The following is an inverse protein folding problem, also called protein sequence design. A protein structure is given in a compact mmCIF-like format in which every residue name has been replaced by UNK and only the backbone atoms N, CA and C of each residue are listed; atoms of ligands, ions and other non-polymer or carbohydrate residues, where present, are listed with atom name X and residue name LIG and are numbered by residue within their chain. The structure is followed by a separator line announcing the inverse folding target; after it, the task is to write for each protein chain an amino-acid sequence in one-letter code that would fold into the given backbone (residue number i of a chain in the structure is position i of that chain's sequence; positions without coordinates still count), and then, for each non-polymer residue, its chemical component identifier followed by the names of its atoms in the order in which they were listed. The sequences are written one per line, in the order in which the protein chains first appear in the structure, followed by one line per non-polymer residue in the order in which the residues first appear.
data_IF_902935670826
#
_entry.id   IF_902935670826
#
_cell.length_a   1.000
_cell.length_b   1.000
_cell.length_c   1.000
_cell.angle_alpha   90.00
_cell.angle_beta   90.00
_cell.angle_gamma   90.00
#
_symmetry.space_group_name_H-M   'P 1'
#
loop_
_entity.id
_entity.type
_entity.pdbx_description
1 polymer ?
#
# COMPACT_ATOMS: atom_id res chain seq x y z
N UNK A 1 -18.57 -27.58 -20.70
CA UNK A 1 -19.76 -27.59 -19.51
C UNK A 1 -19.59 -26.40 -19.09
N UNK A 2 -21.58 -26.23 -19.35
CA UNK A 2 -21.55 -25.13 -19.63
C UNK A 2 -22.31 -24.91 -18.33
N UNK A 3 -22.37 -23.22 -18.09
CA UNK A 3 -23.07 -22.94 -16.79
C UNK A 3 -25.07 -23.02 -16.47
N UNK A 4 -25.14 -23.73 -16.10
CA UNK A 4 -26.55 -24.28 -15.53
C UNK A 4 -27.31 -22.92 -15.08
N UNK A 5 -27.81 -22.14 -15.90
CA UNK A 5 -28.83 -20.44 -15.73
C UNK A 5 -29.72 -21.82 -15.83
N UNK A 6 -30.43 -21.49 -14.55
CA UNK A 6 -31.75 -22.15 -14.20
C UNK A 6 -33.00 -20.95 -13.87
N UNK A 7 -33.28 -20.41 -15.49
CA UNK A 7 -34.37 -19.76 -15.76
C UNK A 7 -35.62 -20.50 -15.89
N UNK A 8 -36.27 -20.77 -15.57
CA UNK A 8 -37.80 -21.34 -15.73
C UNK A 8 -38.50 -20.28 -16.39
N UNK A 9 -39.10 -20.45 -17.69
CA UNK A 9 -40.09 -19.17 -18.00
C UNK A 9 -39.63 -17.43 -17.76
N UNK A 10 -38.18 -17.32 -18.01
CA UNK A 10 -37.68 -16.43 -17.45
C UNK A 10 -37.96 -15.36 -15.59
N UNK A 11 -39.22 -16.23 -15.17
CA UNK A 11 -39.30 -15.74 -13.58
C UNK A 11 -37.46 -16.65 -13.19
N UNK A 12 -37.71 -16.02 -12.13
CA UNK A 12 -36.26 -16.23 -11.05
C UNK A 12 -37.41 -16.93 -10.08
N UNK A 13 -36.92 -18.07 -10.05
CA UNK A 13 -37.50 -19.08 -9.22
C UNK A 13 -36.67 -19.59 -8.16
N UNK A 14 -36.94 -19.36 -7.00
CA UNK A 14 -35.80 -19.75 -6.01
C UNK A 14 -35.88 -21.41 -5.47
N UNK A 15 -34.53 -21.92 -5.54
CA UNK A 15 -33.91 -23.29 -5.42
C UNK A 15 -35.44 -24.20 -4.40
N UNK A 16 -36.19 -24.78 -4.87
CA UNK A 16 -36.76 -25.83 -3.65
C UNK A 16 -35.96 -26.66 -2.60
N UNK A 17 -34.42 -26.85 -3.01
CA UNK A 17 -34.36 -27.22 -2.26
C UNK A 17 -33.25 -26.61 -0.77
N UNK A 18 -33.67 -26.76 0.66
CA UNK A 18 -33.12 -25.81 1.55
C UNK A 18 -31.97 -25.56 1.70
N UNK A 19 -30.98 -26.49 1.34
CA UNK A 19 -29.42 -26.37 1.43
C UNK A 19 -28.84 -25.41 0.35
N UNK A 20 -29.88 -25.60 -0.98
CA UNK A 20 -29.58 -24.87 -1.77
C UNK A 20 -29.16 -23.35 -1.69
N UNK A 21 -31.20 -23.09 -1.48
CA UNK A 21 -31.36 -21.71 -0.74
C UNK A 21 -30.25 -21.25 0.01
N UNK A 22 -30.08 -21.60 1.61
CA UNK A 22 -29.17 -21.37 2.71
C UNK A 22 -28.21 -20.97 1.52
N UNK A 23 -27.44 -21.54 0.50
CA UNK A 23 -26.45 -21.15 0.32
C UNK A 23 -26.57 -20.41 -0.36
N UNK A 24 -27.28 -19.79 -1.38
CA UNK A 24 -27.77 -18.67 -2.30
C UNK A 24 -27.86 -17.30 -1.38
N UNK A 25 -28.80 -17.74 -0.45
CA UNK A 25 -29.00 -16.41 0.66
C UNK A 25 -27.97 -16.41 1.19
N UNK A 26 -26.72 -17.17 1.73
CA UNK A 26 -25.29 -16.87 2.27
C UNK A 26 -24.25 -16.03 1.01
N UNK A 27 -24.57 -15.86 -0.35
CA UNK A 27 -24.04 -15.49 -1.21
C UNK A 27 -24.32 -13.95 -1.60
N UNK A 28 -25.42 -13.99 -1.24
CA UNK A 28 -26.12 -12.60 -1.22
C UNK A 28 -25.97 -11.64 0.35
N UNK A 29 -25.71 -12.35 1.43
CA UNK A 29 -25.45 -11.39 2.49
C UNK A 29 -23.96 -10.49 2.16
N UNK A 30 -24.13 -9.27 2.59
CA UNK A 30 -22.92 -8.42 2.47
C UNK A 30 -21.88 -8.91 3.08
N UNK A 31 -20.68 -9.11 2.73
CA UNK A 31 -19.43 -9.72 3.50
C UNK A 31 -18.93 -8.46 3.49
N UNK A 32 -18.98 -9.19 5.70
CA UNK A 32 -19.27 -7.90 6.90
C UNK A 32 -18.70 -8.04 7.96
N UNK A 33 -17.79 -7.56 8.53
CA UNK A 33 -17.11 -8.22 10.15
C UNK A 33 -18.13 -8.27 11.38
N UNK A 34 -19.10 -8.26 10.84
CA UNK A 34 -20.50 -8.83 12.33
C UNK A 34 -20.86 -7.36 12.66
N UNK A 35 -22.14 -7.95 13.23
CA UNK A 35 -22.72 -6.89 14.37
C UNK A 35 -21.95 -6.91 15.61
N UNK A 36 -20.57 -7.35 16.16
CA UNK A 36 -20.44 -6.64 17.46
C UNK A 36 -19.33 -5.57 17.00
N UNK A 37 -19.10 -5.65 15.73
CA UNK A 37 -18.17 -4.19 14.75
C UNK A 37 -18.85 -3.79 13.89
N UNK A 38 -20.17 -3.15 14.33
CA UNK A 38 -21.47 -2.09 13.82
C UNK A 38 -21.04 -2.48 11.88
N UNK A 39 -21.12 -3.98 11.67
CA UNK A 39 -21.34 -4.46 10.41
C UNK A 39 -20.33 -3.78 9.28
N UNK A 40 -19.19 -3.41 9.48
CA UNK A 40 -18.07 -3.01 8.83
C UNK A 40 -18.11 -3.62 7.40
N UNK A 41 -18.40 -3.20 6.04
CA UNK A 41 -18.28 -3.79 5.01
C UNK A 41 -16.92 -4.03 4.61
N UNK A 42 -16.07 -4.95 3.69
CA UNK A 42 -15.73 -5.28 3.18
C UNK A 42 -15.23 -4.47 1.74
N UNK A 43 -13.97 -3.58 2.18
CA UNK A 43 -14.05 -2.12 1.24
C UNK A 43 -12.89 -2.98 -0.42
N UNK A 44 -13.33 -2.56 -1.72
CA UNK A 44 -12.53 -3.48 -2.52
C UNK A 44 -11.42 -2.33 -2.56
N UNK A 45 -10.31 -3.35 -2.88
CA UNK A 45 -8.48 -2.43 -3.06
C UNK A 45 -8.29 -1.77 -4.02
N UNK A 46 -8.88 -0.94 -4.25
CA UNK A 46 -8.23 0.08 -5.43
C UNK A 46 -6.62 0.40 -4.72
N UNK A 47 -5.99 0.38 -5.96
CA UNK A 47 -4.28 0.87 -6.19
C UNK A 47 -3.95 2.40 -5.46
N UNK A 48 -4.98 3.00 -5.46
CA UNK A 48 -4.42 4.21 -4.19
C UNK A 48 -4.81 3.95 -3.04
N UNK A 49 -5.61 2.62 -2.81
CA UNK A 49 -5.93 2.14 -1.32
C UNK A 49 -4.19 1.94 -0.67
N UNK A 50 -4.53 0.86 -2.24
CA UNK A 50 -3.18 -0.37 -1.82
C UNK A 50 -2.17 0.35 -1.10
N UNK A 51 -1.63 1.84 -1.93
CA UNK A 51 -0.58 2.31 -1.61
C UNK A 51 -0.56 2.51 -0.43
N UNK A 52 -1.47 3.74 0.32
CA UNK A 52 -1.86 4.07 1.78
C UNK A 52 -1.63 3.04 2.53
N UNK A 53 -2.10 1.50 2.31
CA UNK A 53 -1.93 0.74 3.20
C UNK A 53 -0.92 0.14 3.15
N UNK A 54 0.47 0.40 2.13
CA UNK A 54 1.63 0.10 2.25
C UNK A 54 2.47 0.90 3.05
N UNK A 55 2.30 2.31 2.53
CA UNK A 55 2.78 3.46 3.78
C UNK A 55 2.25 3.43 4.96
N UNK A 56 1.31 3.19 5.44
CA UNK A 56 0.41 2.44 6.88
C UNK A 56 1.68 1.38 7.58
N UNK A 57 1.83 0.17 6.49
CA UNK A 57 2.94 -0.64 7.22
C UNK A 57 4.17 -0.67 7.20
N UNK A 58 4.46 0.69 6.17
CA UNK A 58 6.05 0.75 6.50
C UNK A 58 6.19 2.38 7.02
N UNK A 59 5.30 2.89 8.26
CA UNK A 59 5.24 4.00 9.01
C UNK A 59 6.52 3.70 9.88
N UNK A 60 7.15 3.23 10.47
CA UNK A 60 8.33 3.13 10.81
C UNK A 60 9.38 3.27 10.19
N UNK A 61 9.01 3.54 9.21
CA UNK A 61 10.38 4.12 7.98
C UNK A 61 10.54 4.96 7.52
N UNK A 62 9.13 5.56 7.89
CA UNK A 62 8.88 7.32 7.03
C UNK A 62 9.61 8.50 7.84
N UNK A 63 9.71 8.45 9.51
CA UNK A 63 9.96 9.12 9.79
C UNK A 63 11.01 8.21 10.99
N UNK A 64 12.25 9.16 11.00
CA UNK A 64 13.32 8.16 12.14
C UNK A 64 13.18 8.78 13.16
N UNK A 65 12.09 9.63 13.32
CA UNK A 65 12.12 10.26 14.86
C UNK A 65 11.09 9.13 15.40
N UNK A 66 10.09 9.09 14.54
CA UNK A 66 8.95 8.54 15.11
C UNK A 66 8.71 6.57 15.21
N UNK A 67 9.17 6.23 16.73
CA UNK A 67 9.42 4.75 16.33
C UNK A 67 7.72 4.42 16.71
N UNK A 68 6.86 3.21 16.17
CA UNK A 68 6.05 2.58 16.67
C UNK A 68 6.55 1.12 16.66
N UNK A 69 5.14 0.26 17.09
CA UNK A 69 5.52 -0.98 17.61
C UNK A 69 4.97 -2.07 16.73
N UNK A 70 6.14 -2.75 16.55
CA UNK A 70 6.03 -3.44 15.25
C UNK A 70 5.22 -4.72 15.21
N UNK A 71 4.16 -4.28 15.64
CA UNK A 71 2.39 -5.27 15.13
C UNK A 71 2.50 -5.53 13.72
N UNK A 72 2.22 -4.39 13.07
CA UNK A 72 1.64 -3.77 11.46
C UNK A 72 2.91 -5.11 10.35
N UNK A 73 4.09 -4.72 10.95
CA UNK A 73 5.06 -5.18 10.00
C UNK A 73 5.14 -7.11 9.53
N UNK A 74 4.52 -7.64 10.67
CA UNK A 74 4.23 -9.23 10.44
C UNK A 74 3.36 -9.58 9.61
N UNK A 75 2.17 -9.00 9.87
CA UNK A 75 1.33 -9.28 8.66
C UNK A 75 1.62 -8.73 7.22
N UNK A 76 1.56 -10.19 6.40
CA UNK A 76 1.78 -10.83 5.15
C UNK A 76 0.63 -9.56 4.27
N UNK A 77 -0.77 -9.91 5.01
CA UNK A 77 -1.88 -9.94 4.19
C UNK A 77 -2.44 -8.22 4.88
N UNK A 78 -3.67 -7.21 3.64
CA UNK A 78 -3.99 -6.42 4.05
C UNK A 78 -5.36 -6.61 4.78
N UNK A 79 -5.42 -5.41 5.47
CA UNK A 79 -6.67 -6.07 6.46
C UNK A 79 -7.83 -6.55 5.50
N UNK A 80 -8.30 -7.01 5.82
CA UNK A 80 -9.99 -7.17 4.88
C UNK A 80 -11.25 -6.28 5.01
N UNK A 81 -11.20 -5.61 6.00
CA UNK A 81 -12.33 -4.99 6.68
C UNK A 81 -11.58 -3.69 7.18
N UNK A 82 -12.02 -2.61 6.26
CA UNK A 82 -11.42 -1.33 6.90
C UNK A 82 -11.98 -0.05 6.17
N UNK A 83 -12.03 1.15 6.75
CA UNK A 83 -13.09 2.20 6.43
C UNK A 83 -11.51 3.04 6.73
N UNK A 84 -11.82 4.06 5.26
CA UNK A 84 -11.21 5.56 4.84
C UNK A 84 -11.45 6.93 5.56
N UNK A 85 -11.64 7.46 6.71
CA UNK A 85 -12.37 8.87 7.05
C UNK A 85 -11.44 9.95 7.34
N UNK A 86 -12.01 10.36 7.21
CA UNK A 86 -10.98 12.50 7.23
C UNK A 86 -11.63 12.72 8.71
N UNK A 87 -10.44 13.48 9.54
CA UNK A 87 -10.46 13.69 10.87
C UNK A 87 -11.23 15.11 10.60
N UNK A 88 -12.39 15.23 11.09
CA UNK A 88 -12.94 16.59 11.54
C UNK A 88 -12.46 17.04 13.09
N UNK A 89 -11.98 18.26 12.57
CA UNK A 89 -10.96 18.88 14.01
C UNK A 89 -12.42 19.88 14.79
N UNK A 90 -11.75 19.98 15.86
CA UNK A 90 -12.61 20.12 16.97
C UNK A 90 -12.50 21.68 16.75
N UNK A 91 -13.51 22.31 17.57
CA UNK A 91 -14.35 23.89 17.77
C UNK A 91 -13.34 24.51 17.93
N UNK A 92 -12.19 24.02 19.06
CA UNK A 92 -11.47 24.89 20.27
C UNK A 92 -10.22 24.63 20.07
N UNK A 93 -9.55 24.29 18.95
CA UNK A 93 -8.43 24.20 18.16
C UNK A 93 -8.09 24.87 16.96
N UNK A 94 -7.87 25.92 16.52
CA UNK A 94 -7.73 26.82 15.33
C UNK A 94 -6.58 26.98 14.57
N UNK A 95 -5.51 26.94 15.56
CA UNK A 95 -3.97 27.43 15.17
C UNK A 95 -3.12 26.44 14.83
N UNK A 96 -3.33 25.63 15.91
CA UNK A 96 -2.30 24.42 15.95
C UNK A 96 -2.72 22.63 15.72
N UNK A 97 -3.68 22.51 15.77
CA UNK A 97 -4.23 21.17 15.29
C UNK A 97 -4.74 20.66 13.77
N UNK A 98 -4.98 22.22 12.97
CA UNK A 98 -5.34 21.95 11.49
C UNK A 98 -5.16 22.62 10.69
N UNK A 99 -5.17 21.69 9.76
CA UNK A 99 -4.84 21.27 8.40
C UNK A 99 -5.38 22.52 7.57
N UNK A 100 -4.35 23.44 6.56
CA UNK A 100 -4.96 24.73 6.00
C UNK A 100 -5.76 23.56 4.28
N UNK A 101 -6.74 24.34 4.14
CA UNK A 101 -7.05 23.62 2.37
C UNK A 101 -6.28 23.59 1.64
N UNK A 102 -4.97 23.83 1.91
CA UNK A 102 -3.72 24.00 0.68
C UNK A 102 -3.15 22.06 1.22
N UNK A 103 -2.94 22.09 2.46
CA UNK A 103 -2.27 20.82 2.94
C UNK A 103 -3.25 19.60 2.76
N UNK A 104 -4.82 20.03 2.98
CA UNK A 104 -5.79 18.55 2.33
C UNK A 104 -5.62 18.46 1.57
N UNK A 105 -5.25 16.83 1.60
CA UNK A 105 -5.18 15.87 0.10
C UNK A 105 -6.03 14.82 0.02
N UNK A 106 -6.66 14.52 -0.93
CA UNK A 106 -7.62 13.26 -0.78
C UNK A 106 -6.82 12.15 -0.26
N UNK A 107 -5.72 11.58 -0.48
CA UNK A 107 -5.09 10.35 -0.54
C UNK A 107 -3.96 10.64 0.82
N UNK A 108 -3.63 10.18 1.53
CA UNK A 108 -2.46 9.99 2.79
C UNK A 108 -1.40 9.84 1.81
N UNK A 109 -0.96 8.98 0.66
CA UNK A 109 0.34 9.38 0.17
C UNK A 109 0.42 10.79 -0.96
N UNK A 110 -0.59 11.63 -0.90
CA UNK A 110 -0.39 12.68 -1.76
C UNK A 110 -0.12 14.21 -0.63
N UNK A 111 -0.78 13.14 0.54
CA UNK A 111 0.07 14.59 1.94
C UNK A 111 1.52 14.39 1.81
N UNK A 112 2.13 13.09 1.90
CA UNK A 112 3.09 12.58 2.43
C UNK A 112 3.96 13.40 1.31
N UNK A 113 3.96 13.39 0.28
CA UNK A 113 4.71 13.77 -1.49
C UNK A 113 4.42 15.48 -0.96
N UNK A 114 3.63 16.13 -0.37
CA UNK A 114 3.25 17.39 -0.41
C UNK A 114 4.44 18.09 0.75
N UNK A 115 4.51 16.95 2.02
CA UNK A 115 5.56 17.58 2.77
C UNK A 115 7.39 17.61 2.45
N UNK A 116 7.63 18.61 2.30
CA UNK A 116 9.28 19.42 1.69
C UNK A 116 10.23 18.54 2.80
N UNK A 117 9.98 18.65 3.81
CA UNK A 117 11.50 18.18 4.91
C UNK A 117 11.22 16.69 4.76
N UNK A 118 10.36 15.93 4.70
CA UNK A 118 10.36 14.46 4.37
C UNK A 118 10.94 13.60 2.81
N UNK A 119 10.53 14.78 1.66
CA UNK A 119 11.26 14.64 0.53
C UNK A 119 12.78 14.62 0.73
N UNK A 120 13.40 15.71 0.97
CA UNK A 120 14.65 16.03 1.51
C UNK A 120 15.50 14.77 2.13
N UNK A 121 14.63 14.17 3.37
CA UNK A 121 15.38 13.28 3.98
C UNK A 121 15.53 12.13 3.38
N UNK A 122 14.23 11.16 2.76
CA UNK A 122 14.33 10.31 1.41
C UNK A 122 15.21 10.37 0.70
N UNK A 123 15.03 11.36 -0.17
CA UNK A 123 16.26 11.94 -0.89
C UNK A 123 17.81 11.30 -0.56
N UNK A 124 18.17 11.45 -0.18
CA UNK A 124 19.58 12.16 0.81
C UNK A 124 19.44 10.55 1.30
N UNK A 125 18.29 9.49 2.03
CA UNK A 125 18.82 8.28 2.36
C UNK A 125 18.52 7.65 1.43
N UNK A 126 18.11 7.62 0.68
CA UNK A 126 18.03 6.54 -0.78
C UNK A 126 19.39 6.83 -1.39
N UNK A 127 19.75 7.80 -1.83
CA UNK A 127 21.25 7.86 -2.74
C UNK A 127 22.15 7.28 -1.69
N UNK A 128 22.15 7.33 -0.07
CA UNK A 128 23.38 6.68 0.71
C UNK A 128 23.25 4.98 0.74
N UNK A 129 21.86 4.53 0.63
CA UNK A 129 21.72 2.97 0.34
C UNK A 129 22.22 2.87 -0.79
N UNK A 130 21.37 3.50 -2.23
CA UNK A 130 21.87 3.29 -3.23
C UNK A 130 23.50 3.28 -3.39
N UNK A 131 24.29 4.16 -2.79
CA UNK A 131 25.76 3.95 -2.90
C UNK A 131 26.37 3.22 -2.09
N UNK A 132 25.35 2.51 -0.35
CA UNK A 132 25.72 1.30 -0.12
C UNK A 132 25.56 0.53 -0.65
N UNK A 133 24.64 0.10 -1.73
CA UNK A 133 24.17 -1.12 -3.20
C UNK A 133 24.90 -1.43 -3.79
N UNK A 134 25.46 -0.02 -4.20
CA UNK A 134 26.29 0.06 -5.98
C UNK A 134 27.96 -0.35 -5.42
N UNK A 135 28.24 -0.59 -4.13
CA UNK A 135 29.63 -0.92 -4.12
C UNK A 135 30.32 -1.96 -4.80
N UNK A 136 31.30 -1.93 -5.56
CA UNK A 136 32.20 -2.33 -5.72
C UNK A 136 32.05 -3.63 -6.28
N UNK A 137 31.49 -3.98 -7.78
CA UNK A 137 31.51 -5.43 -7.95
C UNK A 137 31.88 -4.88 -9.02
N UNK A 138 31.31 -3.97 -10.06
CA UNK A 138 31.56 -4.15 -11.89
C UNK A 138 32.78 -2.71 -12.48
N UNK A 139 32.40 -1.92 -11.58
CA UNK A 139 33.83 -0.27 -12.16
C UNK A 139 34.92 -0.98 -11.64
N UNK A 140 35.25 -1.07 -10.66
CA UNK A 140 36.42 -1.64 -9.92
C UNK A 140 37.71 -2.71 -10.95
N UNK A 141 36.46 -3.01 -12.07
CA UNK A 141 37.17 -4.08 -12.79
C UNK A 141 37.22 -4.17 -13.98
N UNK A 142 36.33 -2.90 -14.29
CA UNK A 142 36.32 -2.63 -15.53
C UNK A 142 37.65 -1.09 -15.77
N UNK A 143 38.34 -0.77 -15.05
CA UNK A 143 39.27 -0.07 -14.93
C UNK A 143 40.15 -0.29 -15.48
N UNK A 144 40.66 -1.72 -14.89
CA UNK A 144 41.63 -2.61 -15.03
C UNK A 144 42.38 -3.25 -16.21
N UNK A 145 40.95 -3.15 -17.61
CA UNK A 145 41.27 -3.30 -18.66
C UNK A 145 42.20 -2.74 -19.98
N UNK A 146 41.88 -1.68 -19.44
CA UNK A 146 42.50 -1.01 -21.08
C UNK A 146 43.65 -0.44 -20.81
N UNK A 147 44.51 -0.25 -19.75
CA UNK A 147 45.66 -0.01 -19.26
C UNK A 147 46.71 -1.07 -19.62
N UNK A 148 46.28 -2.38 -19.48
CA UNK A 148 47.18 -3.70 -19.95
C UNK A 148 47.30 -3.86 -21.11
N UNK A 149 46.70 -3.30 -22.21
CA UNK A 149 47.17 -3.49 -23.88
C UNK A 149 47.60 -2.68 -24.52
N UNK A 150 48.02 -1.46 -23.81
CA UNK A 150 49.27 -0.24 -24.30
C UNK A 150 50.80 -0.79 -24.24
N UNK A 151 51.07 -1.26 -23.15
CA UNK A 151 52.38 -1.75 -22.54
C UNK A 151 53.14 -2.42 -23.55
N UNK A 152 52.54 -3.34 -24.62
CA UNK A 152 53.29 -4.59 -25.33
C UNK A 152 53.14 -4.47 -26.51
N UNK A 153 53.25 -2.74 -26.56
CA UNK A 153 53.20 -2.88 -28.09
C UNK A 153 54.56 -1.99 -28.31
N UNK A 154 55.96 -1.51 -27.67
CA UNK A 154 56.69 -0.81 -27.60
C UNK A 154 58.19 -1.69 -27.69
N UNK A 155 57.93 -2.34 -28.23
CA UNK A 155 59.38 -3.51 -28.01
C UNK A 155 59.01 -4.57 -29.31
N UNK A 156 59.76 -4.02 -30.75
CA UNK A 156 60.36 -4.75 -31.58
C UNK A 156 60.89 -3.43 -32.39
#
# INVERSE_FOLDING_TARGET
MEPENELVDGLFVPPKEPKKLNRLMKKHLKDTAGASWFDMPAQTITPELKKDLQILKLRSVIDPKRHYKKGDLKSKTLPKYFQVGIVIESASEFFSGRLTKKERKATLADELLSDNHLGTYRKRKVQEIEKEHNVVGVEKWKIKGKQSLKRKKKEE
#
